data_IF_654844877203
#
_entry.id   IF_654844877203
#
_cell.length_a   1.000
_cell.length_b   1.000
_cell.length_c   1.000
_cell.angle_alpha   90.00
_cell.angle_beta   90.00
_cell.angle_gamma   90.00
#
_symmetry.space_group_name_H-M   'P 1'
#
loop_
_entity.id
_entity.type
_entity.pdbx_description
1 polymer ?
#
# COMPACT_ATOMS: atom_id res chain seq x y z
N UNK A 1 -27.18 -14.85 39.68
CA UNK A 1 -26.09 -14.77 38.70
C UNK A 1 -24.52 -14.89 39.21
N UNK A 2 -23.50 -15.70 39.31
CA UNK A 2 -22.40 -15.70 40.66
C UNK A 2 -21.26 -14.77 39.77
N UNK A 3 -20.87 -14.27 40.68
CA UNK A 3 -19.94 -12.98 40.44
C UNK A 3 -18.86 -13.42 39.92
N UNK A 4 -18.30 -15.04 39.30
CA UNK A 4 -17.68 -15.66 38.11
C UNK A 4 -18.24 -14.96 36.90
N UNK A 5 -19.46 -15.40 36.89
CA UNK A 5 -20.09 -15.05 35.45
C UNK A 5 -20.25 -13.73 34.89
N UNK A 6 -20.53 -12.68 35.98
CA UNK A 6 -20.58 -10.87 36.17
C UNK A 6 -19.28 -10.80 35.90
N UNK A 7 -18.00 -10.87 36.29
CA UNK A 7 -16.64 -10.78 35.60
C UNK A 7 -16.10 -10.91 34.34
N UNK A 8 -17.09 -12.48 33.92
CA UNK A 8 -17.08 -13.29 32.54
C UNK A 8 -17.41 -11.64 31.41
N UNK A 9 -19.17 -11.69 31.47
CA UNK A 9 -19.77 -11.22 31.12
C UNK A 9 -19.00 -9.15 30.86
N UNK A 10 -19.05 -8.87 32.03
CA UNK A 10 -18.15 -7.44 32.04
C UNK A 10 -16.60 -7.52 31.08
N UNK A 11 -15.75 -8.92 31.19
CA UNK A 11 -14.22 -8.94 30.27
C UNK A 11 -14.82 -8.75 28.95
N UNK A 12 -16.02 -9.94 28.61
CA UNK A 12 -16.39 -9.62 27.13
C UNK A 12 -17.18 -8.72 26.52
N UNK A 13 -17.79 -8.37 27.46
CA UNK A 13 -18.61 -6.45 27.07
C UNK A 13 -17.32 -5.49 26.66
N UNK A 14 -16.01 -5.67 27.92
CA UNK A 14 -14.98 -4.92 27.58
C UNK A 14 -14.56 -4.74 26.06
N UNK A 15 -14.12 -6.39 25.72
CA UNK A 15 -13.13 -7.02 24.63
C UNK A 15 -13.98 -6.30 23.35
N UNK A 16 -15.00 -6.70 23.47
CA UNK A 16 -16.34 -6.13 22.34
C UNK A 16 -16.17 -4.90 22.60
N UNK A 17 -16.21 -4.05 23.24
CA UNK A 17 -15.89 -2.87 23.40
C UNK A 17 -15.14 -1.91 22.48
N UNK A 18 -13.84 -2.66 22.87
CA UNK A 18 -12.40 -2.41 22.51
C UNK A 18 -12.60 -2.01 21.19
N UNK A 19 -13.17 -3.88 20.38
CA UNK A 19 -13.13 -3.63 18.76
C UNK A 19 -13.56 -3.13 18.48
N UNK A 20 -14.68 -1.90 18.92
CA UNK A 20 -15.37 -0.93 17.91
C UNK A 20 -15.43 0.28 18.21
N UNK A 21 -14.88 0.66 19.46
CA UNK A 21 -14.29 2.19 19.98
C UNK A 21 -12.90 2.60 18.75
N UNK A 22 -11.83 1.89 18.92
CA UNK A 22 -10.67 1.59 18.46
C UNK A 22 -10.48 1.81 17.01
N UNK A 23 -11.18 1.02 16.08
CA UNK A 23 -11.53 1.17 14.90
C UNK A 23 -12.32 2.93 14.65
N UNK A 24 -13.25 2.96 15.29
CA UNK A 24 -14.01 4.52 14.90
C UNK A 24 -12.94 5.67 14.91
N UNK A 25 -12.20 5.43 16.49
CA UNK A 25 -10.78 6.58 16.25
C UNK A 25 -10.28 6.52 15.21
N UNK A 26 -9.64 5.56 14.75
CA UNK A 26 -8.61 5.37 13.79
C UNK A 26 -8.59 5.70 12.69
N UNK A 27 -9.62 5.22 12.34
CA UNK A 27 -11.14 5.21 11.25
C UNK A 27 -9.93 6.58 10.18
N UNK A 28 -10.24 8.09 10.94
CA UNK A 28 -9.61 9.06 10.13
C UNK A 28 -8.02 9.10 10.22
N UNK A 29 -7.77 8.36 10.84
CA UNK A 29 -6.30 8.30 10.80
C UNK A 29 -5.52 7.90 9.08
N UNK A 30 -4.55 8.15 9.06
CA UNK A 30 -3.36 7.84 7.31
C UNK A 30 -3.41 5.83 7.93
N UNK A 31 -3.43 4.77 6.97
CA UNK A 31 -3.42 3.83 7.40
C UNK A 31 -2.17 3.10 8.17
N UNK A 32 -1.07 3.77 7.73
CA UNK A 32 0.35 3.68 8.27
C UNK A 32 0.12 4.03 10.17
N UNK A 33 -0.63 4.72 10.21
CA UNK A 33 -0.35 5.45 11.86
C UNK A 33 -1.98 4.53 12.64
N UNK A 34 -2.69 3.81 11.45
CA UNK A 34 -3.83 2.86 12.16
C UNK A 34 -2.52 1.32 13.07
N UNK A 35 -3.88 1.17 14.30
CA UNK A 35 -3.03 -0.15 14.85
C UNK A 35 -3.66 -1.31 14.23
N UNK A 36 -2.68 -2.65 14.35
CA UNK A 36 -2.92 -3.78 14.73
C UNK A 36 -3.56 -4.11 12.49
N UNK A 37 -4.46 -4.61 12.75
CA UNK A 37 -4.91 -5.19 10.91
C UNK A 37 -5.73 -4.56 10.73
N UNK A 38 -5.92 -2.87 11.26
CA UNK A 38 -6.53 -1.87 10.76
C UNK A 38 -5.60 -1.06 10.04
N UNK A 39 -4.25 -1.11 9.75
CA UNK A 39 -3.29 -0.59 9.00
C UNK A 39 -3.55 -1.20 7.56
N UNK A 40 -3.94 -2.50 7.30
CA UNK A 40 -4.04 -3.15 6.07
C UNK A 40 -5.46 -3.20 5.72
N UNK A 41 -6.31 -2.59 6.03
CA UNK A 41 -7.38 -2.64 5.34
C UNK A 41 -8.32 -1.30 4.50
N UNK A 42 -7.19 -0.21 4.39
CA UNK A 42 -7.13 0.54 3.02
C UNK A 42 -6.63 0.00 1.97
N UNK A 43 -7.37 -0.12 0.57
CA UNK A 43 -6.62 -0.55 -0.44
C UNK A 43 -5.79 0.63 -0.86
N UNK A 44 -4.46 0.56 -0.71
CA UNK A 44 -3.42 1.47 -1.57
C UNK A 44 -4.05 1.78 -2.56
N UNK A 45 -4.07 2.83 -2.98
CA UNK A 45 -3.91 3.22 -4.40
C UNK A 45 -2.93 2.75 -4.98
N UNK A 46 -3.07 2.13 -6.22
CA UNK A 46 -2.22 1.60 -7.29
C UNK A 46 -0.90 3.03 -7.87
N UNK A 47 -0.02 2.63 -7.37
CA UNK A 47 1.07 4.17 -8.07
C UNK A 47 0.60 3.40 -9.49
N UNK A 48 0.77 4.35 -10.09
CA UNK A 48 0.50 3.76 -11.91
C UNK A 48 2.22 4.52 -11.85
N UNK A 49 2.18 3.59 -12.55
CA UNK A 49 4.09 3.49 -13.04
C UNK A 49 3.98 3.26 -14.32
N UNK A 50 5.18 4.85 -15.21
CA UNK A 50 4.79 4.95 -16.83
C UNK A 50 6.18 4.42 -17.25
N UNK A 51 6.31 3.51 -18.00
CA UNK A 51 7.86 2.86 -18.81
C UNK A 51 7.43 4.42 -19.89
N UNK A 52 8.48 4.87 -19.56
CA UNK A 52 8.96 5.58 -20.78
C UNK A 52 10.47 4.77 -21.81
N UNK A 53 9.63 4.50 -22.98
CA UNK A 53 10.66 3.66 -23.71
C UNK A 53 11.88 4.48 -25.02
N UNK A 54 12.38 4.34 -25.35
CA UNK A 54 13.71 4.67 -26.54
C UNK A 54 13.44 6.00 -27.41
N UNK A 55 11.97 5.07 -27.49
CA UNK A 55 11.19 6.36 -28.66
C UNK A 55 10.41 7.11 -28.55
N UNK A 56 10.57 6.98 -26.94
CA UNK A 56 9.24 8.38 -26.15
C UNK A 56 8.15 7.73 -26.24
N UNK A 57 7.45 6.67 -26.91
CA UNK A 57 6.82 6.18 -26.03
C UNK A 57 6.03 5.62 -24.73
N UNK A 58 4.88 5.82 -24.51
CA UNK A 58 5.14 6.13 -22.90
C UNK A 58 3.95 4.73 -22.62
N UNK A 59 4.23 3.51 -22.19
CA UNK A 59 3.39 2.42 -21.85
C UNK A 59 3.35 2.53 -20.32
N UNK A 60 1.93 2.33 -20.22
CA UNK A 60 1.54 1.77 -18.42
C UNK A 60 2.27 0.34 -18.18
N UNK A 61 2.50 0.70 -17.10
CA UNK A 61 3.14 -0.77 -15.87
C UNK A 61 2.32 -1.36 -15.44
N UNK A 62 1.44 -2.45 -15.17
CA UNK A 62 0.68 -2.48 -13.95
C UNK A 62 1.80 -3.96 -12.91
N UNK A 63 1.90 -3.44 -11.90
CA UNK A 63 3.13 -3.67 -10.99
C UNK A 63 2.16 -5.00 -10.65
N UNK A 64 1.34 -5.70 -10.75
CA UNK A 64 0.72 -6.65 -10.33
C UNK A 64 1.56 -7.98 -11.50
N UNK A 65 2.15 -7.21 -12.49
CA UNK A 65 2.17 -8.35 -13.71
C UNK A 65 4.09 -8.77 -13.73
N UNK A 66 4.39 -7.80 -12.82
CA UNK A 66 5.94 -7.47 -12.68
C UNK A 66 6.41 -8.43 -11.64
N UNK A 67 5.54 -7.62 -10.49
CA UNK A 67 6.11 -8.46 -9.15
C UNK A 67 5.45 -9.12 -8.29
N UNK A 68 5.66 -10.47 -8.05
CA UNK A 68 4.67 -11.28 -7.63
C UNK A 68 4.37 -11.10 -5.73
N UNK A 69 2.80 -10.73 -5.51
CA UNK A 69 2.85 -11.07 -4.02
C UNK A 69 2.62 -9.64 -3.68
N UNK A 70 2.80 -8.21 -4.49
CA UNK A 70 2.59 -6.77 -4.32
C UNK A 70 1.36 -6.60 -2.84
N UNK A 71 2.22 -6.44 -1.68
CA UNK A 71 1.21 -5.97 -0.41
C UNK A 71 1.10 -4.33 -0.77
N UNK A 72 -0.29 -3.91 -0.67
CA UNK A 72 -1.21 -2.67 -0.27
C UNK A 72 0.39 -1.79 0.44
N UNK A 73 0.76 -2.12 1.06
CA UNK A 73 1.87 -0.97 2.17
C UNK A 73 3.16 -1.14 1.56
N UNK A 74 3.49 -2.06 0.21
CA UNK A 74 5.17 -2.02 0.00
C UNK A 74 5.04 -0.96 -1.15
N UNK A 75 6.06 0.42 -0.45
CA UNK A 75 6.78 1.44 -1.08
C UNK A 75 7.12 0.61 -2.37
N UNK A 76 7.50 1.65 -3.44
CA UNK A 76 8.17 1.29 -4.54
C UNK A 76 9.67 2.08 -3.96
N UNK A 77 11.00 1.24 -3.39
CA UNK A 77 11.95 1.65 -3.20
C UNK A 77 12.86 1.28 -3.82
N UNK A 78 13.36 2.22 -4.18
CA UNK A 78 15.08 2.03 -5.50
C UNK A 78 15.50 0.60 -5.84
N UNK A 79 15.56 -0.56 -5.06
CA UNK A 79 16.07 -1.96 -5.21
C UNK A 79 14.39 -2.30 -6.48
N UNK A 80 13.62 -2.25 -5.97
CA UNK A 80 12.58 -2.86 -6.61
C UNK A 80 11.99 -2.23 -7.96
N UNK A 81 12.44 -0.48 -8.09
CA UNK A 81 12.30 -0.37 -9.44
C UNK A 81 13.55 -0.43 -10.28
N UNK A 82 14.73 -1.00 -9.93
CA UNK A 82 15.92 -1.50 -10.42
C UNK A 82 15.32 -2.85 -10.95
N UNK A 83 14.55 -3.61 -10.02
CA UNK A 83 14.28 -5.17 -10.55
C UNK A 83 13.07 -4.82 -11.57
N UNK A 84 12.32 -3.59 -11.79
CA UNK A 84 11.55 -3.80 -13.09
C UNK A 84 11.99 -3.14 -14.30
N UNK A 85 13.28 -1.98 -14.58
CA UNK A 85 13.92 -1.79 -15.28
C UNK A 85 14.89 -2.90 -16.11
N UNK A 86 15.25 -4.05 -15.14
CA UNK A 86 15.72 -5.09 -15.69
C UNK A 86 15.06 -6.00 -16.54
N UNK A 87 13.46 -6.40 -15.58
CA UNK A 87 12.22 -6.93 -16.67
C UNK A 87 11.63 -6.31 -17.51
N UNK A 88 11.63 -5.00 -17.78
CA UNK A 88 11.30 -4.29 -19.14
C UNK A 88 12.35 -3.68 -19.79
N UNK A 89 12.60 -4.69 -20.77
CA UNK A 89 14.04 -4.40 -21.36
C UNK A 89 14.21 -3.38 -22.12
N UNK A 90 13.38 -2.61 -22.36
CA UNK A 90 13.42 -1.39 -23.27
C UNK A 90 13.19 -0.20 -22.54
N UNK A 91 13.12 -0.49 -21.30
CA UNK A 91 12.40 1.45 -20.76
C UNK A 91 13.75 2.09 -20.41
N UNK A 92 13.71 3.22 -20.85
CA UNK A 92 14.74 3.95 -20.32
C UNK A 92 14.53 4.98 -19.33
N UNK A 93 13.13 4.80 -18.85
CA UNK A 93 13.14 5.35 -17.51
C UNK A 93 11.68 4.80 -16.91
N UNK A 94 11.36 5.16 -15.69
CA UNK A 94 9.63 4.63 -14.93
C UNK A 94 9.36 6.23 -14.02
N UNK A 95 8.45 6.22 -14.83
CA UNK A 95 7.86 7.87 -14.32
C UNK A 95 6.58 7.34 -13.26
N UNK A 96 6.88 7.27 -11.95
CA UNK A 96 6.04 7.32 -11.00
C UNK A 96 5.04 8.17 -10.57
N UNK A 97 3.60 8.20 -10.56
CA UNK A 97 2.73 9.16 -10.22
C UNK A 97 2.00 8.72 -8.95
N UNK A 98 1.58 10.37 -8.22
CA UNK A 98 1.08 10.06 -6.79
C UNK A 98 -0.10 9.62 -7.00
N UNK A 99 -0.81 8.57 -6.46
CA UNK A 99 -2.04 8.30 -7.14
C UNK A 99 -3.12 8.71 -6.16
N UNK A 100 -2.97 10.06 -5.39
CA UNK A 100 -4.03 10.89 -4.89
C UNK A 100 -3.93 11.92 -6.05
N UNK A 101 -3.27 12.44 -6.48
CA UNK A 101 -3.15 13.75 -7.22
C UNK A 101 -3.20 13.45 -8.80
N UNK A 102 -2.45 12.36 -9.01
CA UNK A 102 -2.55 11.98 -10.25
C UNK A 102 -1.11 12.62 -10.93
N UNK A 103 -0.35 13.44 -10.19
CA UNK A 103 0.80 14.08 -10.38
C UNK A 103 2.04 13.28 -10.28
N UNK A 104 3.03 13.73 -11.20
CA UNK A 104 4.40 12.97 -11.81
C UNK A 104 4.93 13.55 -10.10
N UNK A 105 5.19 12.57 -9.32
CA UNK A 105 6.26 12.74 -8.13
C UNK A 105 7.50 12.03 -8.18
N UNK A 106 8.22 11.09 -9.48
CA UNK A 106 9.20 11.12 -10.21
C UNK A 106 9.43 10.11 -10.88
N UNK A 107 10.99 10.48 -11.20
CA UNK A 107 11.41 9.38 -12.40
C UNK A 107 12.84 8.88 -12.31
N UNK A 108 12.33 7.45 -12.42
CA UNK A 108 13.45 6.91 -12.17
C UNK A 108 14.57 6.31 -13.33
N UNK A 109 15.55 6.80 -13.46
CA UNK A 109 16.33 6.49 -14.85
C UNK A 109 16.52 4.94 -14.80
N UNK A 110 16.37 4.36 -15.76
CA UNK A 110 16.89 2.87 -15.91
C UNK A 110 18.38 2.63 -16.32
N UNK A 111 19.61 3.05 -15.79
CA UNK A 111 20.63 2.80 -15.89
C UNK A 111 20.57 1.64 -16.48
N UNK A 112 21.42 1.57 -17.82
CA UNK A 112 22.10 0.09 -17.81
C UNK A 112 23.26 0.19 -18.65
#
# INVERSE_FOLDING_TARGET
MSRRHLAILITIAAVLTLQFIVPVIQYPLDGANRWGWQMYSRENPRQDIVALLPDGERVEVQFSDHVFGVRAEMRLTDPVLEQLCERLIEARSLELYSPSSGELESVFPCNR
#
